data_IF_866499440100
#
_entry.id   IF_866499440100
#
_cell.length_a   1.000
_cell.length_b   1.000
_cell.length_c   1.000
_cell.angle_alpha   90.00
_cell.angle_beta   90.00
_cell.angle_gamma   90.00
#
_symmetry.space_group_name_H-M   'P 1'
#
loop_
_entity.id
_entity.type
_entity.pdbx_description
1 polymer ?
#
# COMPACT_ATOMS: atom_id res chain seq x y z
N UNK A 1 72.49 -10.64 -47.54
CA UNK A 1 72.45 -9.45 -47.20
C UNK A 1 71.23 -9.72 -45.53
N UNK A 2 71.89 -9.94 -44.61
CA UNK A 2 70.93 -10.18 -43.06
C UNK A 2 71.08 -8.98 -42.79
N UNK A 3 69.64 -8.33 -42.42
CA UNK A 3 69.23 -7.12 -41.50
C UNK A 3 69.48 -7.52 -40.12
N UNK A 4 70.29 -6.46 -39.40
CA UNK A 4 70.35 -6.26 -38.00
C UNK A 4 69.09 -5.81 -37.30
N UNK A 5 68.25 -6.47 -37.25
CA UNK A 5 67.03 -5.11 -35.91
C UNK A 5 67.98 -5.03 -34.77
N UNK A 6 68.22 -4.05 -34.37
CA UNK A 6 68.77 -3.46 -33.25
C UNK A 6 67.89 -3.58 -31.76
N UNK A 7 68.55 -3.66 -30.84
CA UNK A 7 68.12 -4.74 -29.46
C UNK A 7 67.53 -3.35 -28.85
N UNK A 8 67.88 -2.11 -29.38
CA UNK A 8 66.97 -0.73 -28.74
C UNK A 8 65.85 -0.52 -29.03
N UNK A 9 65.23 -1.28 -30.95
CA UNK A 9 63.98 -1.33 -30.73
C UNK A 9 62.75 -2.31 -30.14
N UNK A 10 63.28 -3.14 -29.73
CA UNK A 10 62.68 -4.21 -29.57
C UNK A 10 61.90 -4.15 -27.37
N UNK A 11 62.79 -3.02 -26.92
CA UNK A 11 62.77 -2.47 -25.82
C UNK A 11 61.89 -1.70 -25.68
N UNK A 12 61.82 -0.94 -26.55
CA UNK A 12 60.68 0.20 -26.96
C UNK A 12 59.30 0.13 -27.05
N UNK A 13 59.32 -1.04 -27.60
CA UNK A 13 57.55 -1.95 -27.92
C UNK A 13 56.80 -2.91 -26.80
N UNK A 14 58.07 -3.16 -25.55
CA UNK A 14 57.55 -3.38 -24.30
C UNK A 14 57.21 -3.07 -23.53
N UNK A 15 57.74 -1.50 -23.16
CA UNK A 15 57.68 -0.68 -22.31
C UNK A 15 56.31 -0.07 -22.66
N UNK A 16 55.62 -0.05 -23.59
CA UNK A 16 54.17 1.01 -24.25
C UNK A 16 53.04 0.12 -23.26
N UNK A 17 53.42 -1.47 -23.45
CA UNK A 17 52.19 -2.30 -23.14
C UNK A 17 52.30 -2.47 -21.90
N UNK A 18 53.29 -2.11 -20.74
CA UNK A 18 52.50 -2.66 -19.46
C UNK A 18 52.55 -1.00 -18.59
N UNK A 19 52.38 0.26 -19.65
CA UNK A 19 51.94 1.46 -18.94
C UNK A 19 50.09 1.60 -18.96
N UNK A 20 49.53 0.85 -19.96
CA UNK A 20 48.15 0.88 -20.08
C UNK A 20 47.35 -0.01 -19.51
N UNK A 21 47.92 -0.84 -18.94
CA UNK A 21 47.57 -1.97 -17.92
C UNK A 21 46.62 -1.48 -16.49
N UNK A 22 47.13 -0.36 -16.03
CA UNK A 22 46.52 -0.05 -14.78
C UNK A 22 45.04 1.31 -14.94
N UNK A 23 45.55 1.41 -16.29
CA UNK A 23 43.94 2.31 -16.81
C UNK A 23 42.87 1.38 -17.10
N UNK A 24 43.01 0.42 -17.96
CA UNK A 24 41.63 -0.46 -18.10
C UNK A 24 41.09 -1.34 -17.08
N UNK A 25 42.13 -1.31 -15.97
CA UNK A 25 41.78 -1.65 -14.05
C UNK A 25 40.72 -0.53 -13.49
N UNK A 26 41.11 0.41 -13.98
CA UNK A 26 40.17 1.74 -13.26
C UNK A 26 39.06 1.81 -13.46
N UNK A 27 38.40 1.20 -15.20
CA UNK A 27 37.11 0.99 -15.57
C UNK A 27 35.85 -0.04 -14.90
N UNK A 28 36.51 -0.67 -14.05
CA UNK A 28 35.48 -1.67 -13.44
C UNK A 28 35.49 -0.76 -11.95
N UNK A 29 34.86 0.43 -12.07
CA UNK A 29 34.51 0.98 -11.02
C UNK A 29 32.96 0.06 -10.56
N UNK A 30 32.77 -1.11 -9.92
CA UNK A 30 31.05 -1.50 -9.49
C UNK A 30 30.25 0.08 -9.51
N UNK A 31 29.31 -0.07 -10.50
CA UNK A 31 28.42 0.82 -10.13
C UNK A 31 27.84 0.24 -8.72
N UNK A 32 27.53 1.40 -7.75
CA UNK A 32 26.79 1.08 -6.07
C UNK A 32 25.60 0.45 -6.56
N UNK A 33 25.45 -0.92 -6.14
CA UNK A 33 24.02 -1.51 -6.28
C UNK A 33 23.12 -0.38 -5.78
N UNK A 34 22.44 -0.18 -6.41
CA UNK A 34 21.23 0.88 -5.91
C UNK A 34 20.27 0.49 -4.76
N UNK A 35 20.21 1.28 -3.88
CA UNK A 35 18.73 0.94 -2.71
C UNK A 35 17.70 1.48 -2.73
N UNK A 36 16.72 1.04 -2.85
CA UNK A 36 15.33 1.34 -2.48
C UNK A 36 14.93 1.39 -0.94
N UNK A 37 14.70 2.09 -0.71
CA UNK A 37 14.06 2.14 0.79
C UNK A 37 12.59 1.95 1.00
N UNK A 38 11.90 0.92 1.27
CA UNK A 38 11.25 0.58 1.62
C UNK A 38 10.35 1.02 2.75
N UNK A 39 9.04 2.00 3.23
CA UNK A 39 8.76 2.76 4.30
C UNK A 39 7.74 2.29 4.01
N UNK A 40 6.68 1.67 5.44
CA UNK A 40 6.02 1.41 5.40
C UNK A 40 5.65 1.86 7.04
N UNK A 41 3.74 2.01 7.05
CA UNK A 41 3.71 2.27 8.50
C UNK A 41 2.67 0.71 9.13
N UNK A 42 2.80 0.16 9.05
CA UNK A 42 2.38 -1.56 9.42
C UNK A 42 3.30 -2.32 9.75
N UNK A 43 3.20 -3.52 9.81
CA UNK A 43 3.97 -4.89 9.99
C UNK A 43 4.44 -5.40 9.05
N UNK A 44 5.46 -6.52 9.02
CA UNK A 44 5.85 -7.05 7.61
C UNK A 44 4.68 -7.90 6.92
N UNK A 45 4.53 -7.70 5.68
CA UNK A 45 3.64 -8.58 5.18
C UNK A 45 4.07 -9.19 3.82
N UNK A 46 4.41 -10.61 3.94
CA UNK A 46 4.89 -11.28 3.05
C UNK A 46 4.19 -11.10 1.27
N UNK A 47 2.97 -11.33 1.29
CA UNK A 47 2.41 -11.59 0.20
C UNK A 47 2.45 -9.77 -1.00
N UNK A 48 2.40 -8.76 0.28
CA UNK A 48 2.79 -7.04 -0.18
C UNK A 48 4.24 -7.34 -0.81
N UNK A 49 5.18 -7.72 -0.32
CA UNK A 49 6.40 -7.50 -0.62
C UNK A 49 6.27 -8.43 -1.52
N UNK A 50 5.73 -9.61 -1.73
CA UNK A 50 6.30 -10.41 -3.18
C UNK A 50 5.02 -9.66 -4.29
N UNK A 51 4.70 -9.17 -3.93
CA UNK A 51 3.97 -7.86 -4.71
C UNK A 51 4.19 -6.74 -5.67
N UNK A 52 5.20 -6.05 -4.53
CA UNK A 52 6.36 -5.06 -4.42
C UNK A 52 7.67 -5.88 -5.67
N UNK A 53 7.83 -7.01 -5.09
CA UNK A 53 9.17 -7.27 -5.57
C UNK A 53 8.71 -7.96 -6.85
N UNK A 54 7.60 -8.19 -7.49
CA UNK A 54 7.59 -8.26 -8.29
C UNK A 54 7.47 -7.58 -9.50
N UNK A 55 6.70 -6.11 -9.15
CA UNK A 55 6.88 -5.12 -9.77
C UNK A 55 8.12 -4.49 -10.26
N UNK A 56 9.52 -4.81 -9.49
CA UNK A 56 10.41 -4.32 -9.28
C UNK A 56 10.96 -5.25 -10.49
N UNK A 57 10.55 -6.56 -10.36
CA UNK A 57 11.11 -7.65 -11.09
C UNK A 57 11.08 -7.50 -12.60
N UNK A 58 9.97 -6.77 -12.99
CA UNK A 58 9.17 -7.09 -14.26
C UNK A 58 10.25 -5.65 -15.22
N UNK A 59 10.96 -4.75 -14.36
CA UNK A 59 11.76 -4.01 -14.65
C UNK A 59 13.35 -3.95 -14.68
N UNK A 60 12.86 -6.03 -14.38
CA UNK A 60 14.58 -5.96 -14.67
C UNK A 60 15.60 -5.93 -13.51
N UNK A 61 14.71 -5.20 -11.96
CA UNK A 61 15.40 -5.20 -10.90
C UNK A 61 15.43 -6.71 -9.82
N UNK A 62 16.29 -7.05 -9.30
CA UNK A 62 15.98 -8.36 -8.55
C UNK A 62 17.02 -8.25 -7.23
N UNK A 63 15.79 -8.00 -6.04
CA UNK A 63 16.65 -7.85 -4.73
C UNK A 63 17.92 -8.72 -4.73
N UNK A 64 18.87 -8.28 -4.16
CA UNK A 64 20.38 -8.88 -3.58
C UNK A 64 20.76 -9.33 -4.59
N UNK A 65 20.88 -9.01 -6.51
CA UNK A 65 21.03 -9.45 -7.51
C UNK A 65 21.65 -8.11 -8.30
N UNK A 66 20.76 -7.22 -8.45
CA UNK A 66 21.39 -5.93 -8.93
C UNK A 66 20.93 -4.71 -8.04
N UNK A 67 20.19 -5.09 -7.15
CA UNK A 67 19.01 -3.60 -6.38
C UNK A 67 19.20 -4.29 -5.02
N UNK A 68 19.36 -3.93 -4.11
CA UNK A 68 18.64 -3.87 -2.43
C UNK A 68 17.80 -3.09 -1.85
N UNK A 69 17.19 -3.76 -1.20
CA UNK A 69 16.19 -3.20 -0.27
C UNK A 69 16.24 -3.26 1.00
N UNK A 70 16.45 -2.45 1.23
CA UNK A 70 15.83 -1.81 3.00
C UNK A 70 14.49 -1.65 3.46
N UNK A 71 14.21 -2.33 4.34
CA UNK A 71 12.89 -2.65 4.92
C UNK A 71 12.47 -1.77 6.55
N UNK A 72 11.94 -0.69 6.43
CA UNK A 72 11.78 0.09 7.38
C UNK A 72 9.89 0.02 7.98
N UNK A 73 10.09 -0.33 8.70
CA UNK A 73 8.11 -0.93 9.68
C UNK A 73 8.15 -0.25 10.92
N UNK A 74 7.13 0.64 10.83
CA UNK A 74 6.41 1.32 11.74
C UNK A 74 5.56 0.40 12.92
N UNK A 75 5.33 -0.43 12.38
CA UNK A 75 4.35 -1.86 13.50
C UNK A 75 3.26 -1.00 13.74
N UNK A 76 1.95 0.07 13.18
CA UNK A 76 1.14 0.52 13.86
C UNK A 76 1.73 2.12 14.29
N UNK A 77 2.69 1.74 15.07
CA UNK A 77 3.34 3.27 15.53
C UNK A 77 3.71 4.22 14.38
N UNK A 78 3.00 5.51 14.14
CA UNK A 78 3.01 6.28 13.20
C UNK A 78 3.76 7.46 13.61
N UNK A 79 4.36 7.72 14.73
CA UNK A 79 4.87 8.32 15.67
C UNK A 79 6.32 8.20 14.92
N UNK A 80 6.62 6.87 14.66
CA UNK A 80 8.09 6.30 14.40
C UNK A 80 8.40 6.98 13.10
N UNK A 81 7.32 6.96 12.24
CA UNK A 81 7.74 6.99 10.64
C UNK A 81 8.75 8.11 9.99
N UNK A 82 8.76 9.46 10.96
CA UNK A 82 9.47 10.57 10.52
C UNK A 82 11.04 9.93 10.89
N UNK A 83 11.03 9.31 12.14
CA UNK A 83 12.47 8.69 12.28
C UNK A 83 12.98 7.87 11.47
N UNK A 84 12.60 6.80 11.16
CA UNK A 84 12.40 5.70 9.70
C UNK A 84 12.99 6.80 8.46
N UNK A 85 12.06 7.52 8.30
CA UNK A 85 12.67 8.79 6.67
C UNK A 85 13.49 8.58 6.74
N UNK A 86 13.82 10.08 8.08
CA UNK A 86 15.48 10.60 7.85
C UNK A 86 16.13 9.34 8.26
N UNK A 87 16.13 8.08 8.76
CA UNK A 87 17.21 7.40 8.22
C UNK A 87 17.37 7.44 6.86
N UNK A 88 16.32 6.52 6.07
CA UNK A 88 16.52 6.36 4.79
C UNK A 88 17.34 7.73 3.63
N UNK A 89 16.59 9.11 4.62
CA UNK A 89 17.20 10.34 3.64
C UNK A 89 18.62 10.35 3.83
N UNK A 90 18.95 9.71 5.00
CA UNK A 90 20.75 10.27 5.46
C UNK A 90 21.74 9.34 4.64
N UNK A 91 21.01 7.64 4.88
CA UNK A 91 21.27 6.77 3.73
C UNK A 91 21.73 7.21 2.32
N UNK A 92 20.58 7.97 1.70
CA UNK A 92 21.17 8.27 0.43
C UNK A 92 20.77 7.26 -0.23
N UNK A 93 19.36 6.67 -0.08
CA UNK A 93 18.62 5.99 -0.75
C UNK A 93 18.27 6.35 -2.11
N UNK A 94 18.23 5.48 -3.12
CA UNK A 94 18.18 6.19 -4.94
C UNK A 94 16.69 6.06 -5.23
N UNK A 95 15.60 5.56 -4.35
CA UNK A 95 13.88 5.82 -4.14
C UNK A 95 13.32 4.98 -3.02
N UNK A 96 12.43 6.04 -2.44
CA UNK A 96 11.78 5.55 -1.31
C UNK A 96 10.30 4.97 -2.25
N UNK A 97 9.99 3.82 -1.76
CA UNK A 97 8.92 3.58 -1.87
C UNK A 97 8.13 3.34 -0.40
N UNK A 98 6.87 4.13 -0.43
CA UNK A 98 6.40 4.90 1.09
C UNK A 98 5.03 4.10 0.61
N UNK A 99 5.00 2.68 0.96
CA UNK A 99 3.71 1.52 0.31
C UNK A 99 2.64 2.24 1.92
N UNK A 100 2.72 3.01 2.14
CA UNK A 100 1.00 3.05 3.22
C UNK A 100 0.72 4.81 2.90
N UNK A 101 0.13 5.20 3.32
CA UNK A 101 -0.37 6.75 3.23
C UNK A 101 0.43 7.93 4.20
N UNK A 102 0.18 7.29 5.58
CA UNK A 102 1.17 8.24 6.47
C UNK A 102 2.47 7.72 6.17
N UNK A 103 3.05 6.67 5.50
CA UNK A 103 4.66 6.72 5.13
C UNK A 103 4.70 7.36 3.94
N UNK A 104 3.98 7.47 3.18
CA UNK A 104 3.96 8.76 1.69
C UNK A 104 3.78 10.26 2.22
N UNK A 105 3.31 10.62 2.91
CA UNK A 105 2.96 12.15 3.80
C UNK A 105 4.37 12.20 4.75
N UNK A 106 4.71 11.31 5.07
CA UNK A 106 5.97 11.32 6.02
C UNK A 106 7.47 11.49 5.15
N UNK A 107 7.14 10.92 4.53
CA UNK A 107 8.39 10.47 3.14
C UNK A 107 8.70 11.87 2.56
N UNK A 108 7.22 12.36 1.94
CA UNK A 108 7.35 13.77 1.42
C UNK A 108 7.69 14.88 2.21
N UNK A 109 7.69 14.40 3.47
CA UNK A 109 8.10 15.53 4.26
C UNK A 109 9.60 15.77 4.77
N UNK A 110 9.93 14.14 4.30
CA UNK A 110 11.56 14.27 5.16
C UNK A 110 12.82 14.66 3.39
N UNK A 111 11.84 14.20 2.69
CA UNK A 111 13.09 15.19 1.39
C UNK A 111 12.22 15.46 -0.17
N UNK A 112 12.79 16.42 -0.68
CA UNK A 112 12.23 17.20 -1.84
C UNK A 112 13.31 16.20 -3.25
N UNK A 113 14.19 15.82 -3.13
CA UNK A 113 14.97 15.24 -3.86
C UNK A 113 15.22 13.77 -4.16
N UNK A 114 15.09 13.03 -3.18
CA UNK A 114 14.83 11.27 -3.34
C UNK A 114 13.54 10.82 -3.94
N UNK A 115 13.66 10.86 -5.06
CA UNK A 115 12.25 9.90 -5.68
C UNK A 115 11.49 9.22 -4.45
N UNK A 116 10.21 9.19 -4.87
CA UNK A 116 9.39 9.05 -3.86
C UNK A 116 8.24 8.04 -4.80
N UNK A 117 7.82 7.26 -4.88
CA UNK A 117 6.80 5.84 -5.19
C UNK A 117 5.99 5.70 -3.95
N UNK A 118 4.78 6.04 -4.24
CA UNK A 118 3.97 6.41 -3.06
C UNK A 118 2.82 5.12 -3.69
N UNK A 119 2.19 4.16 -2.41
CA UNK A 119 1.05 4.04 -2.46
C UNK A 119 -0.10 4.38 -1.60
N UNK A 120 -1.62 4.87 -1.88
CA UNK A 120 -2.47 5.59 -0.94
C UNK A 120 -3.62 5.32 -1.03
N UNK A 121 -4.42 5.29 -0.02
CA UNK A 121 -5.85 5.03 -0.20
C UNK A 121 -7.04 6.26 -0.43
N UNK A 122 -6.39 6.78 -0.48
CA UNK A 122 -6.93 8.21 -0.41
C UNK A 122 -6.18 9.21 -2.25
N UNK A 123 -7.42 10.56 -2.21
CA UNK A 123 -6.72 10.96 -3.22
C UNK A 123 -5.60 11.75 -3.03
N UNK A 124 -4.39 11.66 -3.68
CA UNK A 124 -2.97 11.67 -3.41
C UNK A 124 -3.09 13.42 -3.72
N UNK A 125 -3.97 14.25 -4.52
CA UNK A 125 -3.97 15.48 -4.76
C UNK A 125 -4.50 16.57 -3.71
N UNK A 126 -5.61 15.92 -2.99
CA UNK A 126 -6.17 16.45 -1.86
C UNK A 126 -5.16 16.23 -0.40
N UNK A 127 -4.62 15.02 -0.73
CA UNK A 127 -3.58 15.11 0.31
C UNK A 127 -2.37 15.97 -0.01
N UNK A 128 -2.56 16.80 -0.99
CA UNK A 128 -1.27 17.57 -1.33
C UNK A 128 0.26 16.97 -1.51
N UNK A 129 -0.02 15.25 -2.33
CA UNK A 129 1.35 14.53 -2.54
C UNK A 129 2.07 14.86 -4.00
N UNK A 130 0.93 15.45 -4.97
CA UNK A 130 0.65 15.66 -5.77
C UNK A 130 0.19 16.58 -6.10
N UNK A 131 0.68 17.28 -7.65
CA UNK A 131 -0.32 18.35 -8.00
C UNK A 131 -1.49 17.78 -8.85
N UNK A 132 -1.47 16.50 -9.61
CA UNK A 132 -2.71 16.02 -10.58
C UNK A 132 -2.24 14.54 -10.52
N UNK A 133 -3.02 13.73 -11.05
CA UNK A 133 -3.06 12.25 -10.76
C UNK A 133 -1.71 12.26 -12.09
N UNK A 134 -2.33 13.20 -13.08
CA UNK A 134 -1.53 12.70 -14.60
C UNK A 134 -0.12 13.29 -15.19
N UNK A 135 -0.29 14.70 -13.82
CA UNK A 135 1.55 15.35 -13.98
C UNK A 135 1.53 15.40 -12.19
N UNK A 136 2.30 14.80 -11.79
CA UNK A 136 2.58 14.36 -10.28
C UNK A 136 3.46 15.62 -9.61
N UNK A 137 4.27 15.89 -10.87
CA UNK A 137 5.40 17.07 -9.88
C UNK A 137 6.31 16.84 -9.05
N UNK A 138 7.89 17.44 -9.29
CA UNK A 138 8.92 16.94 -8.24
C UNK A 138 9.31 15.79 -8.42
N UNK A 139 9.33 15.51 -7.00
CA UNK A 139 9.61 13.94 -6.55
C UNK A 139 8.97 12.85 -6.60
N UNK A 140 8.11 13.29 -6.90
CA UNK A 140 6.58 12.51 -6.21
C UNK A 140 6.16 11.89 -7.23
N UNK A 141 6.04 10.36 -6.94
CA UNK A 141 4.69 9.21 -7.97
C UNK A 141 3.75 8.46 -7.05
N UNK A 142 3.30 7.59 -7.90
CA UNK A 142 2.51 6.37 -7.52
C UNK A 142 1.55 5.90 -7.58
N UNK A 143 0.77 5.38 -6.42
CA UNK A 143 -0.48 4.55 -7.28
C UNK A 143 -1.54 5.07 -6.38
N UNK A 144 -3.04 5.04 -6.61
CA UNK A 144 -4.52 5.30 -5.60
C UNK A 144 -5.35 4.32 -5.38
N UNK A 145 -5.94 4.00 -4.22
CA UNK A 145 -6.83 2.81 -4.76
C UNK A 145 -7.79 3.31 -4.42
N UNK A 146 -8.39 4.74 -3.86
CA UNK A 146 -9.66 5.81 -3.84
C UNK A 146 -10.45 4.53 -2.67
N UNK A 147 -9.69 3.81 -1.59
CA UNK A 147 -10.42 3.12 -0.71
C UNK A 147 -11.36 3.79 0.30
N UNK A 148 -10.64 4.94 0.63
CA UNK A 148 -11.72 6.07 1.37
C UNK A 148 -12.92 6.47 0.67
N UNK A 149 -12.63 6.87 -0.39
CA UNK A 149 -13.72 7.32 -1.14
C UNK A 149 -14.89 6.19 -1.73
N UNK A 150 -14.54 5.10 -1.83
CA UNK A 150 -15.32 4.21 -2.04
C UNK A 150 -16.45 3.67 -0.63
N UNK A 151 -15.84 4.20 0.39
CA UNK A 151 -16.07 4.01 1.83
C UNK A 151 -17.93 3.76 1.87
N UNK A 152 -18.61 5.31 1.51
CA UNK A 152 -19.57 5.26 1.48
C UNK A 152 -20.87 3.86 0.60
N UNK A 153 -20.65 3.55 -0.22
CA UNK A 153 -20.39 2.52 -1.33
C UNK A 153 -20.70 1.09 -0.85
N UNK A 154 -19.54 0.72 0.81
CA UNK A 154 -19.88 -0.06 1.25
C UNK A 154 -21.05 -0.74 2.58
N UNK A 155 -21.44 1.09 3.03
CA UNK A 155 -22.57 1.37 3.62
C UNK A 155 -23.77 0.97 2.63
N UNK A 156 -23.66 1.49 1.65
CA UNK A 156 -24.75 0.89 0.54
C UNK A 156 -25.30 -0.30 0.71
N UNK A 157 -24.13 -1.23 0.69
CA UNK A 157 -23.55 -2.44 0.01
C UNK A 157 -24.14 -3.28 1.23
N UNK A 158 -23.97 -2.78 2.83
CA UNK A 158 -24.33 -3.36 3.59
C UNK A 158 -25.69 -3.61 4.41
N UNK A 159 -25.98 -2.22 3.99
CA UNK A 159 -27.97 -1.69 4.00
C UNK A 159 -28.55 -2.50 3.18
N UNK A 160 -28.32 -2.48 1.64
CA UNK A 160 -29.08 -3.87 1.07
C UNK A 160 -28.75 -4.88 1.27
N UNK A 161 -27.86 -5.35 2.33
CA UNK A 161 -28.12 -6.78 2.72
C UNK A 161 -28.82 -6.89 3.78
N UNK A 162 -29.04 -5.66 4.30
CA UNK A 162 -29.68 -5.83 6.19
C UNK A 162 -30.70 -4.42 5.87
N UNK A 163 -31.67 -4.17 4.80
CA UNK A 163 -32.99 -3.55 4.42
C UNK A 163 -33.94 -3.04 5.59
N UNK A 164 -33.87 -3.94 7.17
CA UNK A 164 -34.62 -3.88 8.09
C UNK A 164 -33.46 -2.48 9.02
N UNK A 165 -32.37 -3.13 9.54
CA UNK A 165 -31.58 -2.55 10.25
C UNK A 165 -31.44 -0.56 9.78
N UNK A 166 -31.17 -0.01 10.88
CA UNK A 166 -31.50 1.42 10.96
C UNK A 166 -30.45 1.85 11.59
N UNK A 167 -29.67 1.18 12.42
CA UNK A 167 -28.25 1.65 13.28
C UNK A 167 -27.05 0.73 12.43
N UNK A 168 -26.42 1.52 12.36
CA UNK A 168 -24.53 0.81 11.78
C UNK A 168 -23.08 1.56 12.42
N UNK A 169 -22.57 0.80 12.37
CA UNK A 169 -21.35 1.46 12.76
C UNK A 169 -19.80 1.49 12.11
N UNK A 170 -19.01 2.08 11.75
CA UNK A 170 -17.53 2.41 11.59
C UNK A 170 -16.74 2.32 12.35
N UNK A 171 -16.07 1.35 12.22
CA UNK A 171 -14.37 1.18 13.25
C UNK A 171 -13.57 2.21 12.72
N UNK A 172 -13.05 3.16 13.12
CA UNK A 172 -11.51 3.71 12.42
C UNK A 172 -10.49 3.45 14.06
N UNK A 173 -9.27 3.72 13.65
CA UNK A 173 -8.20 4.46 14.25
C UNK A 173 -7.98 5.66 14.27
N UNK A 174 -8.42 6.30 15.79
CA UNK A 174 -8.25 7.72 15.96
C UNK A 174 -7.47 8.19 15.66
N UNK A 175 -5.68 7.91 15.39
CA UNK A 175 -4.33 8.22 15.12
C UNK A 175 -4.08 7.87 13.58
N UNK A 176 -5.11 7.47 12.61
CA UNK A 176 -4.96 7.55 11.26
C UNK A 176 -5.26 9.24 10.66
N UNK A 177 -4.60 9.94 10.04
CA UNK A 177 -4.79 11.12 9.28
C UNK A 177 -6.10 11.21 8.70
N UNK A 178 -6.60 10.40 8.27
CA UNK A 178 -8.12 10.18 7.33
C UNK A 178 -9.33 10.15 8.00
N UNK A 179 -9.29 10.01 9.56
CA UNK A 179 -10.38 9.20 10.45
C UNK A 179 -11.35 10.01 10.42
N UNK A 180 -11.16 11.59 10.41
CA UNK A 180 -11.83 13.18 10.24
C UNK A 180 -12.68 12.60 8.74
N UNK A 181 -11.56 12.93 7.58
CA UNK A 181 -12.50 12.89 6.48
C UNK A 181 -13.31 11.59 6.41
N UNK A 182 -12.91 10.53 6.49
CA UNK A 182 -13.67 9.58 6.80
C UNK A 182 -14.75 9.02 6.54
N UNK A 183 -15.11 9.64 8.43
CA UNK A 183 -16.11 9.90 9.51
C UNK A 183 -17.44 10.79 8.94
N UNK A 184 -16.48 12.07 8.55
CA UNK A 184 -17.75 12.72 7.56
C UNK A 184 -18.50 12.65 6.59
N UNK A 185 -17.71 11.72 5.34
CA UNK A 185 -17.68 11.21 4.15
C UNK A 185 -19.18 10.47 4.51
N UNK A 186 -18.64 8.96 5.39
CA UNK A 186 -19.56 7.87 5.87
C UNK A 186 -20.91 8.64 6.92
N UNK A 187 -20.92 9.50 7.85
CA UNK A 187 -22.11 10.18 8.42
C UNK A 187 -22.82 11.02 7.15
N UNK A 188 -22.22 11.53 6.55
CA UNK A 188 -22.94 12.32 5.16
C UNK A 188 -23.65 11.30 4.62
N UNK A 189 -22.99 10.11 4.07
CA UNK A 189 -24.03 8.94 3.29
C UNK A 189 -24.67 7.99 4.03
N UNK A 190 -24.61 8.01 5.82
CA UNK A 190 -25.59 7.36 6.20
C UNK A 190 -26.91 8.22 6.55
N UNK A 191 -26.61 9.57 6.57
CA UNK A 191 -27.65 11.03 6.14
C UNK A 191 -28.46 11.22 5.46
N UNK A 192 -28.40 10.76 4.24
CA UNK A 192 -28.77 10.57 2.87
C UNK A 192 -29.67 8.79 2.39
N UNK A 193 -29.42 8.21 3.62
CA UNK A 193 -29.52 6.80 3.38
C UNK A 193 -30.47 6.75 4.68
N UNK A 194 -31.12 7.56 5.76
CA UNK A 194 -32.14 7.76 6.95
C UNK A 194 -31.62 7.03 7.84
N UNK A 195 -30.21 6.24 7.81
CA UNK A 195 -29.61 5.78 8.91
C UNK A 195 -28.60 6.55 9.91
N UNK A 196 -28.68 5.80 11.21
CA UNK A 196 -27.91 6.16 12.38
C UNK A 196 -26.71 5.40 11.89
N UNK A 197 -25.64 6.40 12.04
CA UNK A 197 -24.24 5.60 12.49
C UNK A 197 -23.30 6.02 13.19
N UNK A 198 -22.62 5.36 14.18
CA UNK A 198 -21.90 5.42 15.25
C UNK A 198 -20.43 5.32 15.06
N UNK A 199 -19.61 6.41 15.17
CA UNK A 199 -18.19 6.37 14.95
C UNK A 199 -17.81 5.15 16.53
N UNK A 200 -16.94 3.97 16.22
CA UNK A 200 -16.21 3.39 17.32
C UNK A 200 -14.66 3.86 17.06
N UNK A 201 -13.95 3.83 18.07
CA UNK A 201 -12.69 3.64 17.46
C UNK A 201 -11.53 2.39 18.33
N UNK A 202 -10.57 1.87 17.44
CA UNK A 202 -9.39 1.53 18.46
C UNK A 202 -8.28 1.55 18.10
N UNK A 203 -6.94 2.68 18.67
CA UNK A 203 -5.71 1.94 18.27
C UNK A 203 -4.75 1.07 18.53
N UNK A 204 -5.52 0.08 19.82
CA UNK A 204 -4.60 -0.92 19.55
C UNK A 204 -5.54 -2.12 19.60
N UNK A 205 -4.96 -3.24 19.36
CA UNK A 205 -5.95 -4.40 20.02
C UNK A 205 -6.46 -4.83 20.82
N UNK A 206 -6.05 -4.02 21.88
CA UNK A 206 -7.24 -4.75 23.61
C UNK A 206 -8.29 -3.97 23.34
N UNK A 207 -8.33 -2.58 22.19
CA UNK A 207 -9.57 -1.94 22.31
C UNK A 207 -10.74 -3.09 21.12
N UNK A 208 -10.60 -3.80 20.75
CA UNK A 208 -11.65 -4.37 19.91
C UNK A 208 -12.56 -5.30 20.58
N UNK A 209 -12.23 -5.86 21.76
CA UNK A 209 -13.63 -6.38 22.74
C UNK A 209 -14.67 -5.53 23.09
N UNK A 210 -13.79 -3.92 23.34
CA UNK A 210 -14.78 -3.13 23.63
C UNK A 210 -15.38 -2.89 22.78
N UNK A 211 -15.15 -2.67 21.55
CA UNK A 211 -15.63 -2.21 20.31
C UNK A 211 -16.81 -3.38 19.76
N UNK A 212 -16.73 -4.51 19.73
CA UNK A 212 -17.23 -5.43 19.51
C UNK A 212 -18.69 -5.60 20.42
N UNK A 213 -18.43 -5.68 21.98
CA UNK A 213 -19.41 -5.80 22.98
C UNK A 213 -20.18 -4.17 22.96
N UNK A 214 -19.79 -2.99 22.93
CA UNK A 214 -20.52 -1.87 22.42
C UNK A 214 -21.42 -2.14 20.62
N UNK A 215 -20.96 -2.53 19.88
CA UNK A 215 -22.38 -2.97 18.32
C UNK A 215 -22.74 -3.99 19.05
N UNK A 216 -22.86 -5.06 20.14
CA UNK A 216 -23.86 -5.69 20.48
C UNK A 216 -24.57 -4.77 21.23
N UNK A 217 -24.58 -4.18 22.64
CA UNK A 217 -25.11 -3.09 23.27
C UNK A 217 -26.02 -2.10 22.15
N UNK A 218 -25.60 -1.91 21.24
CA UNK A 218 -25.86 -0.82 19.74
C UNK A 218 -27.14 -1.32 19.02
N UNK A 219 -27.02 -2.66 19.63
CA UNK A 219 -27.86 -3.63 17.98
C UNK A 219 -27.55 -2.89 16.85
N UNK A 220 -26.20 -2.96 17.04
CA UNK A 220 -25.82 -2.40 15.13
C UNK A 220 -26.54 -3.64 14.54
N UNK A 221 -27.04 -3.06 13.41
CA UNK A 221 -27.22 -4.09 12.46
C UNK A 221 -26.07 -4.50 11.74
N UNK A 222 -25.07 -3.66 11.27
CA UNK A 222 -23.53 -4.25 10.45
C UNK A 222 -22.49 -2.83 10.94
N UNK A 223 -21.30 -3.59 10.33
CA UNK A 223 -20.27 -2.69 10.21
C UNK A 223 -19.82 -2.17 9.42
N UNK A 224 -19.20 -1.04 9.13
CA UNK A 224 -17.93 -0.85 8.20
C UNK A 224 -16.65 -0.33 8.96
N UNK A 225 -15.13 -1.50 8.19
CA UNK A 225 -14.16 -1.04 8.62
C UNK A 225 -13.79 0.08 7.84
N UNK A 226 -12.94 0.96 8.42
CA UNK A 226 -12.75 2.13 7.77
C UNK A 226 -11.43 1.81 7.07
N UNK A 227 -11.82 2.21 5.92
CA UNK A 227 -10.83 1.96 4.43
C UNK A 227 -9.34 2.38 4.60
N UNK A 228 -8.30 2.40 4.21
CA UNK A 228 -7.14 2.94 4.54
C UNK A 228 -6.00 3.08 5.52
N UNK A 229 -6.57 1.99 6.77
CA UNK A 229 -5.75 1.96 7.53
C UNK A 229 -4.70 0.36 8.42
N UNK A 230 -3.62 1.00 8.07
CA UNK A 230 -2.97 -0.25 8.27
C UNK A 230 -2.90 -1.26 9.37
N UNK A 231 -3.29 -0.70 10.74
CA UNK A 231 -3.05 -0.91 11.67
C UNK A 231 -4.42 -2.39 11.82
N UNK A 232 -5.55 -2.18 11.03
CA UNK A 232 -6.73 -2.36 10.89
C UNK A 232 -6.50 -3.80 10.43
N UNK A 233 -5.94 -3.21 8.74
CA UNK A 233 -5.69 -4.31 7.92
C UNK A 233 -4.38 -4.67 8.38
N UNK A 234 -3.47 -4.49 9.00
CA UNK A 234 -2.70 -6.01 9.21
C UNK A 234 -3.66 -7.03 10.74
N UNK A 235 -4.85 -6.49 10.78
CA UNK A 235 -5.57 -7.12 11.95
C UNK A 235 -6.83 -8.04 11.08
N UNK A 236 -6.99 -8.04 10.09
CA UNK A 236 -7.96 -8.45 9.29
C UNK A 236 -8.91 -9.63 9.61
N UNK A 237 -7.69 -10.99 10.14
CA UNK A 237 -8.39 -12.33 10.82
C UNK A 237 -8.65 -12.11 11.64
N UNK A 238 -8.41 -11.25 12.92
CA UNK A 238 -8.77 -10.97 14.05
C UNK A 238 -10.23 -10.24 13.89
N UNK A 239 -10.19 -9.20 13.40
CA UNK A 239 -11.49 -8.55 13.27
C UNK A 239 -12.28 -9.77 12.50
N UNK A 240 -12.29 -10.11 11.50
CA UNK A 240 -13.45 -11.13 10.80
C UNK A 240 -14.08 -12.08 12.02
N UNK A 241 -12.70 -12.79 12.62
CA UNK A 241 -13.38 -13.68 13.84
C UNK A 241 -14.37 -13.14 15.05
N UNK A 242 -13.82 -11.96 14.97
CA UNK A 242 -14.61 -11.04 16.17
C UNK A 242 -15.90 -11.02 15.78
N UNK A 243 -16.42 -9.77 14.18
CA UNK A 243 -17.48 -10.47 13.67
C UNK A 243 -17.89 -11.26 13.69
N UNK A 244 -17.71 -12.30 12.97
CA UNK A 244 -18.56 -14.00 13.42
C UNK A 244 -18.71 -13.90 14.39
N UNK A 245 -18.08 -14.44 15.95
CA UNK A 245 -18.57 -14.63 17.16
C UNK A 245 -19.22 -13.76 18.01
N UNK A 246 -19.42 -12.45 17.64
CA UNK A 246 -20.72 -11.73 17.80
C UNK A 246 -21.81 -10.89 17.21
N UNK A 247 -21.72 -12.18 16.10
CA UNK A 247 -22.84 -12.54 14.90
C UNK A 247 -22.81 -10.57 14.06
N UNK A 248 -22.24 -9.75 14.24
CA UNK A 248 -21.58 -8.48 13.87
C UNK A 248 -21.95 -8.89 11.96
N UNK A 249 -22.89 -8.91 11.11
CA UNK A 249 -22.29 -8.44 9.63
C UNK A 249 -21.39 -7.47 9.40
N UNK A 250 -19.88 -7.57 8.70
CA UNK A 250 -19.06 -6.48 8.47
C UNK A 250 -18.89 -6.61 6.96
N UNK A 251 -18.26 -5.55 6.58
CA UNK A 251 -17.80 -4.94 5.61
C UNK A 251 -16.35 -4.21 5.31
N UNK A 252 -15.59 -5.07 5.00
CA UNK A 252 -14.28 -4.27 4.51
C UNK A 252 -13.77 -3.87 3.67
N UNK A 253 -12.37 -3.07 3.32
CA UNK A 253 -11.94 -2.62 1.75
C UNK A 253 -11.38 -4.14 1.23
N UNK A 254 -10.30 -4.90 2.23
CA UNK A 254 -9.49 -5.74 1.58
C UNK A 254 -9.89 -7.32 1.19
N UNK A 255 -9.93 -7.57 0.29
CA UNK A 255 -9.86 -9.08 0.04
C UNK A 255 -9.51 -10.40 0.90
N UNK A 256 -8.53 -10.07 2.04
CA UNK A 256 -7.87 -10.90 2.77
C UNK A 256 -9.04 -10.81 3.77
N UNK A 257 -9.77 -9.83 4.41
CA UNK A 257 -10.60 -10.12 5.05
C UNK A 257 -11.80 -11.05 4.88
N UNK A 258 -12.48 -10.93 3.84
CA UNK A 258 -13.17 -11.92 3.15
C UNK A 258 -12.62 -13.36 3.54
N UNK A 259 -11.00 -13.42 3.04
CA UNK A 259 -10.85 -14.97 2.81
C UNK A 259 -10.32 -15.48 4.30
N UNK A 260 -10.05 -14.39 4.96
CA UNK A 260 -10.24 -14.59 6.51
C UNK A 260 -11.25 -14.94 7.17
N UNK A 261 -12.16 -15.38 6.53
CA UNK A 261 -14.05 -15.82 7.31
C UNK A 261 -14.90 -14.23 7.28
N UNK A 262 -14.64 -13.13 7.28
CA UNK A 262 -15.22 -11.65 7.16
C UNK A 262 -16.41 -12.22 6.00
N UNK A 263 -17.29 -11.74 5.96
CA UNK A 263 -18.92 -11.60 5.13
C UNK A 263 -18.25 -10.94 4.20
N UNK A 264 -17.53 -9.94 3.90
CA UNK A 264 -17.85 -9.60 2.67
C UNK A 264 -16.47 -8.23 2.31
N UNK A 265 -15.69 -7.97 1.51
CA UNK A 265 -14.80 -7.07 1.00
C UNK A 265 -15.64 -6.06 -0.29
N UNK A 266 -15.43 -4.44 -0.23
CA UNK A 266 -15.60 -4.11 -1.24
C UNK A 266 -14.74 -2.79 -1.73
N UNK A 267 -13.69 -3.24 -2.66
CA UNK A 267 -11.99 -2.26 -2.48
C UNK A 267 -11.41 -2.39 -3.64
N UNK A 268 -10.79 -1.18 -4.31
CA UNK A 268 -9.76 -1.45 -4.79
C UNK A 268 -8.23 -2.53 -4.45
N UNK A 269 -7.73 -3.42 -5.56
CA UNK A 269 -6.74 -4.49 -5.06
C UNK A 269 -5.36 -3.68 -4.59
N UNK A 270 -5.04 -4.02 -3.48
CA UNK A 270 -3.90 -3.24 -2.64
C UNK A 270 -2.64 -4.22 -3.34
N UNK A 271 -2.27 -5.31 -4.04
CA UNK A 271 -1.51 -6.02 -4.75
C UNK A 271 -1.17 -5.24 -5.70
N UNK A 272 -2.27 -4.85 -6.61
CA UNK A 272 -1.69 -4.28 -7.96
C UNK A 272 -1.43 -2.86 -7.34
N UNK A 273 -1.48 -2.13 -6.74
CA UNK A 273 -0.81 -1.17 -6.22
C UNK A 273 0.41 -1.11 -5.98
N UNK A 274 1.01 -2.20 -5.04
CA UNK A 274 2.48 -2.59 -4.48
C UNK A 274 2.99 -2.91 -5.97
N UNK A 275 2.69 -4.07 -6.57
CA UNK A 275 3.07 -3.92 -7.98
C UNK A 275 3.49 -2.95 -9.04
N UNK A 276 2.49 -1.62 -8.78
CA UNK A 276 2.72 -0.63 -9.67
C UNK A 276 4.25 0.06 -8.86
N UNK A 277 4.01 0.15 -7.33
CA UNK A 277 5.06 0.65 -6.98
C UNK A 277 6.80 0.45 -7.10
N UNK A 278 6.56 -1.28 -6.83
CA UNK A 278 7.40 -1.51 -7.56
C UNK A 278 8.28 -1.43 -8.92
N UNK A 279 7.56 -1.75 -9.66
CA UNK A 279 7.46 -1.06 -11.29
C UNK A 279 7.74 0.02 -11.30
N UNK A 280 7.89 1.40 -11.13
CA UNK A 280 7.95 2.43 -11.02
C UNK A 280 9.20 2.53 -9.71
N UNK A 281 8.95 2.38 -8.60
CA UNK A 281 10.75 2.57 -8.55
C UNK A 281 12.00 1.68 -9.58
N UNK A 282 11.81 0.57 -9.97
CA UNK A 282 12.29 0.26 -11.20
C UNK A 282 12.97 1.04 -12.26
N UNK A 283 11.67 1.87 -12.45
CA UNK A 283 11.77 2.56 -14.21
C UNK A 283 12.55 4.18 -13.93
N UNK A 284 12.05 4.72 -12.41
CA UNK A 284 13.08 5.55 -11.56
C UNK A 284 14.66 5.00 -11.69
N UNK A 285 14.81 3.89 -11.40
CA UNK A 285 16.01 3.38 -10.88
C UNK A 285 17.00 3.21 -12.31
N UNK A 286 16.19 3.39 -13.73
CA UNK A 286 16.33 3.38 -15.21
C UNK A 286 16.97 4.89 -15.76
N UNK A 287 16.61 5.98 -14.74
CA UNK A 287 16.57 7.04 -15.12
C UNK A 287 15.23 7.89 -15.40
N UNK A 288 14.37 7.63 -15.26
CA UNK A 288 12.75 8.13 -15.58
C UNK A 288 12.50 9.07 -14.40
N UNK A 289 12.24 10.25 -14.62
CA UNK A 289 11.62 10.91 -13.53
C UNK A 289 10.22 10.77 -12.88
N UNK A 290 10.41 11.02 -11.45
CA UNK A 290 8.99 10.84 -10.85
C UNK A 290 7.88 11.89 -11.50
N UNK A 291 8.00 13.17 -11.89
CA UNK A 291 7.06 13.77 -12.99
C UNK A 291 6.69 13.18 -13.99
N UNK A 292 7.43 12.79 -14.43
CA UNK A 292 7.08 12.33 -16.06
C UNK A 292 6.38 10.64 -15.55
N UNK A 293 5.96 10.33 -14.79
CA UNK A 293 5.09 8.84 -14.45
C UNK A 293 4.23 9.32 -13.67
N UNK A 294 2.76 9.33 -14.27
CA UNK A 294 1.58 9.54 -14.02
C UNK A 294 0.97 8.64 -12.67
N UNK A 295 0.37 9.37 -11.88
CA UNK A 295 -0.53 8.33 -10.50
C UNK A 295 -1.42 7.22 -11.44
N UNK A 296 -0.87 6.06 -11.24
CA UNK A 296 -1.80 5.00 -11.46
C UNK A 296 -2.63 5.19 -10.43
N UNK A 297 -4.41 5.23 -11.03
CA UNK A 297 -5.51 5.05 -10.18
C UNK A 297 -5.29 3.78 -10.19
N UNK A 298 -6.06 2.71 -9.44
CA UNK A 298 -6.85 1.46 -9.31
C UNK A 298 -7.78 2.09 -9.66
N UNK A 299 -8.54 1.22 -10.76
CA UNK A 299 -9.70 1.38 -11.79
C UNK A 299 -10.94 0.40 -11.35
N UNK A 300 -10.17 -0.69 -10.86
CA UNK A 300 -11.03 -1.91 -10.21
C UNK A 300 -11.31 -2.23 -9.26
N UNK A 301 -12.38 -1.38 -8.72
CA UNK A 301 -13.28 -2.36 -7.45
C UNK A 301 -14.07 -3.63 -7.28
N UNK A 302 -13.23 -4.57 -6.41
CA UNK A 302 -14.16 -6.02 -6.54
C UNK A 302 -14.92 -6.16 -4.97
N UNK A 303 -15.66 -6.61 -4.93
CA UNK A 303 -17.23 -7.02 -4.28
C UNK A 303 -16.48 -8.28 -4.09
N UNK A 304 -16.04 -8.62 -3.06
CA UNK A 304 -15.77 -10.42 -2.90
C UNK A 304 -17.37 -10.78 -1.58
N UNK A 305 -17.66 -11.88 -1.70
CA UNK A 305 -18.97 -12.02 -0.65
C UNK A 305 -18.47 -13.92 0.16
N UNK A 306 -18.53 -13.70 1.05
CA UNK A 306 -17.89 -15.10 1.66
C UNK A 306 -19.59 -15.47 2.32
N UNK A 307 -20.36 -16.79 1.15
CA UNK A 307 -21.52 -17.37 1.59
C UNK A 307 -21.18 -18.50 2.56
N UNK A 308 -19.92 -18.44 3.22
CA UNK A 308 -19.97 -19.52 4.27
C UNK A 308 -20.49 -18.50 5.71
N UNK A 309 -19.50 -18.00 5.41
CA UNK A 309 -19.49 -16.54 6.79
C UNK A 309 -21.43 -16.04 6.79
N UNK A 310 -21.30 -15.71 5.77
CA UNK A 310 -23.37 -15.40 5.54
C UNK A 310 -24.11 -16.53 6.06
N UNK A 311 -23.95 -17.88 5.61
CA UNK A 311 -24.81 -18.71 6.28
C UNK A 311 -24.49 -19.02 8.17
N UNK A 312 -23.63 -18.90 8.52
CA UNK A 312 -22.95 -18.42 9.63
C UNK A 312 -23.52 -17.64 11.08
N UNK A 313 -23.84 -16.41 9.97
CA UNK A 313 -24.55 -15.44 10.83
C UNK A 313 -26.27 -15.43 10.33
N UNK A 314 -26.41 -16.53 9.65
CA UNK A 314 -28.28 -16.46 9.39
C UNK A 314 -28.71 -15.81 8.55
N UNK A 315 -27.74 -14.92 7.10
CA UNK A 315 -27.62 -14.09 6.25
C UNK A 315 -28.20 -14.91 5.05
N UNK A 316 -29.49 -14.59 4.23
CA UNK A 316 -29.41 -14.71 3.11
C UNK A 316 -29.45 -13.49 2.01
N UNK A 317 -28.46 -13.73 1.15
CA UNK A 317 -27.35 -12.41 0.37
C UNK A 317 -28.69 -12.59 -0.75
N UNK A 318 -29.14 -11.16 -0.89
CA UNK A 318 -29.96 -10.91 -2.39
C UNK A 318 -29.23 -11.34 -3.36
N UNK A 319 -30.10 -12.27 -4.11
CA UNK A 319 -29.51 -12.20 -5.83
C UNK A 319 -28.91 -11.00 -6.06
N UNK A 320 -29.78 -9.99 -6.17
CA UNK A 320 -28.88 -8.65 -6.95
C UNK A 320 -27.36 -8.02 -6.48
N UNK A 321 -26.99 -8.68 -4.95
CA UNK A 321 -25.90 -8.44 -4.28
C UNK A 321 -25.05 -9.69 -4.76
N UNK A 322 -25.17 -10.78 -5.05
CA UNK A 322 -24.72 -11.97 -5.72
C UNK A 322 -24.37 -11.76 -7.04
N UNK A 323 -24.90 -11.09 -7.81
CA UNK A 323 -24.58 -11.29 -9.49
C UNK A 323 -23.69 -9.70 -9.64
N UNK A 324 -23.51 -8.54 -8.97
CA UNK A 324 -22.64 -8.00 -8.69
C UNK A 324 -21.15 -8.39 -8.05
N UNK A 325 -21.41 -9.47 -7.28
CA UNK A 325 -19.91 -10.30 -7.08
C UNK A 325 -19.24 -10.29 -7.73
N UNK A 326 -17.63 -10.23 -7.77
CA UNK A 326 -16.71 -10.37 -8.80
C UNK A 326 -16.05 -11.72 -8.29
N UNK A 327 -16.10 -12.07 -6.95
CA UNK A 327 -15.95 -13.44 -6.43
C UNK A 327 -17.42 -13.83 -5.26
N UNK A 328 -17.06 -14.97 -5.30
CA UNK A 328 -17.94 -15.84 -4.01
C UNK A 328 -17.23 -16.83 -3.69
N UNK A 329 -16.93 -16.87 -2.08
CA UNK A 329 -16.25 -17.92 -1.51
C UNK A 329 -17.21 -18.81 -1.28
N UNK A 330 -17.28 -20.11 -1.27
CA UNK A 330 -18.24 -20.89 -0.68
C UNK A 330 -18.27 -22.18 0.77
#
# INVERSE_FOLDING_TARGET
MASYIGRRKFLATLGGAAAAWPLAARAQQSVPMPVVGFLNGGSPDANRVAAFRRGLNETGYVEGHNVAIEYHWAEGQYDRLPALARDLVRRQVSVIAATSTPAAITARAATTTIPIVFTTSSDPVELGLVASLSRPSGNVTGATQLNIEVTPKRLEILHELLPTANVFALLVNPTNPYTEILSRNLQAAARSLGLQLHILQASTEHDFDAVFATLVKLRSGGLVIGGGEVFLDSRHGQLAALALRHAVPTIYQGRDFALAGGLMSYGGSTMDSYRVVGAYAGRILKGEKPADLPVQQTTKVELIINLKTARALGLEIPPTVIARADEVIE
#
